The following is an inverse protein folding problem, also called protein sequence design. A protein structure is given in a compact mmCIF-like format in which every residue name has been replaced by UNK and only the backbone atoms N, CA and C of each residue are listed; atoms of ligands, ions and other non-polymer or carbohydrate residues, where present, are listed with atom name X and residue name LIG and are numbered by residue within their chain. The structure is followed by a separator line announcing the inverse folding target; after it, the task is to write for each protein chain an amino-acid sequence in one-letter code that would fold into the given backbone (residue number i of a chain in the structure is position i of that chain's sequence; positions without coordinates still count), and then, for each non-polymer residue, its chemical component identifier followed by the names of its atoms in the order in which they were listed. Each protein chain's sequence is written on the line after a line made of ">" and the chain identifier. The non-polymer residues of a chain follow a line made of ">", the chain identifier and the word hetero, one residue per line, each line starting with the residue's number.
data_IF_517094623416
#
_entry.id   IF_517094623416
#
_cell.length_a   1.000
_cell.length_b   1.000
_cell.length_c   1.000
_cell.angle_alpha   90.00
_cell.angle_beta   90.00
_cell.angle_gamma   90.00
#
_symmetry.space_group_name_H-M   'P 1'
#
loop_
_entity.id
_entity.type
_entity.pdbx_description
1 polymer ?
#
# COMPACT_ATOMS: atom_id res chain seq x y z
N UNK A 1 6.75 1.10 -25.91
CA UNK A 1 7.36 0.21 -24.66
C UNK A 1 7.52 0.94 -23.47
N UNK A 2 6.95 0.00 -22.65
CA UNK A 2 6.69 0.39 -21.01
C UNK A 2 8.29 -0.30 -20.14
N UNK A 3 8.54 0.76 -19.69
CA UNK A 3 9.35 -0.47 -18.52
C UNK A 3 9.16 -0.29 -17.41
N UNK A 4 8.89 -0.98 -16.61
CA UNK A 4 8.46 -1.08 -15.34
C UNK A 4 9.57 -1.39 -13.97
N UNK A 5 9.25 -0.74 -13.14
CA UNK A 5 9.94 -0.99 -11.62
C UNK A 5 9.51 -1.73 -11.07
N UNK A 6 9.42 -2.84 -10.55
CA UNK A 6 8.95 -3.50 -9.28
C UNK A 6 9.18 -3.62 -8.01
N UNK A 7 8.86 -4.35 -7.44
CA UNK A 7 9.06 -4.02 -5.76
C UNK A 7 10.64 -3.91 -5.52
N UNK A 8 10.79 -3.06 -4.42
CA UNK A 8 11.91 -2.81 -3.51
C UNK A 8 12.45 -1.23 -3.79
N UNK A 9 11.51 -0.58 -4.61
CA UNK A 9 12.10 1.20 -4.69
C UNK A 9 11.33 2.08 -3.15
N UNK A 10 10.41 1.80 -2.62
CA UNK A 10 9.71 1.90 -1.70
C UNK A 10 10.20 1.55 -0.39
N UNK A 11 10.55 2.11 1.06
CA UNK A 11 11.27 1.58 2.41
C UNK A 11 10.33 0.41 2.81
N UNK A 12 9.37 0.31 2.55
CA UNK A 12 8.64 -0.84 3.32
C UNK A 12 7.14 -0.96 2.36
N UNK A 13 6.47 -1.74 2.06
CA UNK A 13 4.81 -2.15 1.97
C UNK A 13 4.03 -1.70 2.33
N UNK A 14 3.42 -0.90 1.88
CA UNK A 14 2.49 0.19 2.95
C UNK A 14 3.56 1.71 3.40
N UNK A 15 4.52 2.09 3.00
CA UNK A 15 5.25 3.14 3.17
C UNK A 15 5.65 4.13 1.69
N UNK A 16 4.63 4.15 0.47
CA UNK A 16 4.75 4.41 -0.24
C UNK A 16 5.43 5.37 -0.91
N UNK A 17 5.23 6.70 -0.05
CA UNK A 17 5.73 7.82 -0.16
C UNK A 17 7.13 7.99 0.41
N UNK A 18 7.94 6.91 1.04
CA UNK A 18 8.79 7.01 1.81
C UNK A 18 9.84 5.97 0.67
N UNK A 19 10.53 6.31 0.43
CA UNK A 19 11.85 6.09 -1.08
C UNK A 19 12.85 5.47 -0.23
N UNK A 20 13.45 4.33 -0.75
CA UNK A 20 14.97 3.87 -0.73
C UNK A 20 15.84 4.61 -1.22
N UNK A 21 16.48 5.69 -0.08
CA UNK A 21 17.57 6.95 -0.98
C UNK A 21 18.10 6.21 -1.31
N UNK A 22 18.89 5.15 -0.57
CA UNK A 22 20.49 4.28 -0.96
C UNK A 22 20.27 3.75 -2.25
N UNK A 23 19.45 3.42 -2.87
CA UNK A 23 18.42 2.73 -4.43
C UNK A 23 18.44 3.82 -5.61
N UNK A 24 17.81 5.00 -4.39
CA UNK A 24 16.96 6.13 -5.46
C UNK A 24 17.54 7.55 -4.67
N UNK A 25 18.75 7.51 -5.15
CA UNK A 25 19.29 8.73 -4.09
C UNK A 25 18.67 10.05 -4.90
N UNK A 26 17.82 10.08 -5.93
CA UNK A 26 17.29 11.40 -6.64
C UNK A 26 15.77 11.29 -6.90
N UNK A 27 15.41 9.99 -6.15
CA UNK A 27 13.38 9.80 -5.93
C UNK A 27 13.15 9.27 -7.42
N UNK A 28 11.95 8.72 -7.34
CA UNK A 28 10.97 8.21 -8.60
C UNK A 28 10.41 8.95 -9.74
N UNK A 29 10.31 10.45 -9.15
CA UNK A 29 10.28 11.24 -10.56
C UNK A 29 11.71 11.24 -11.54
N UNK A 30 12.93 11.35 -10.75
CA UNK A 30 13.71 11.10 -11.99
C UNK A 30 14.14 10.14 -12.64
N UNK A 31 13.51 9.07 -11.95
CA UNK A 31 13.39 7.66 -12.61
C UNK A 31 12.81 7.80 -13.55
N UNK A 32 11.12 7.88 -13.53
CA UNK A 32 10.28 8.32 -14.79
C UNK A 32 10.94 9.32 -15.75
N UNK A 33 11.25 10.05 -15.34
CA UNK A 33 11.97 11.28 -16.12
C UNK A 33 12.67 10.74 -17.31
N UNK A 34 13.71 9.97 -16.62
CA UNK A 34 15.06 9.13 -17.46
C UNK A 34 14.58 7.80 -18.36
N UNK A 35 13.04 7.82 -18.25
CA UNK A 35 12.40 6.36 -18.99
C UNK A 35 11.86 6.88 -19.94
N UNK A 36 11.16 8.06 -19.87
CA UNK A 36 10.55 9.05 -20.67
C UNK A 36 11.28 9.91 -21.82
N UNK A 37 12.57 10.20 -20.82
CA UNK A 37 13.88 10.47 -22.21
C UNK A 37 14.27 9.79 -23.05
N UNK A 38 14.00 8.55 -22.89
CA UNK A 38 13.94 7.31 -23.97
C UNK A 38 12.86 6.48 -24.52
N UNK A 39 11.94 7.53 -24.46
CA UNK A 39 10.96 7.32 -25.40
C UNK A 39 9.82 6.31 -24.96
N UNK A 40 9.92 5.92 -23.50
CA UNK A 40 9.21 4.51 -22.82
C UNK A 40 8.34 5.06 -21.99
N UNK A 41 7.46 4.50 -21.87
CA UNK A 41 6.18 4.93 -20.39
C UNK A 41 6.86 4.13 -19.39
N UNK A 42 6.47 5.04 -18.12
CA UNK A 42 7.26 4.43 -16.81
C UNK A 42 6.13 3.73 -15.98
N UNK A 43 6.38 2.13 -15.50
CA UNK A 43 5.52 1.18 -14.80
C UNK A 43 5.93 1.20 -13.49
N UNK A 44 5.10 1.34 -12.18
CA UNK A 44 5.57 0.75 -11.07
C UNK A 44 4.76 0.37 -10.42
N UNK A 45 5.19 -0.79 -9.92
CA UNK A 45 4.48 -1.94 -8.76
C UNK A 45 3.97 -1.52 -7.38
N UNK A 46 2.73 -1.80 -6.98
CA UNK A 46 1.99 -1.03 -5.85
C UNK A 46 1.68 -2.35 -5.03
N UNK A 47 1.33 -2.49 -3.79
CA UNK A 47 0.42 -3.48 -3.17
C UNK A 47 -0.08 -2.66 -2.28
N UNK A 48 -1.37 -1.84 -2.59
CA UNK A 48 -2.01 -0.35 -2.04
C UNK A 48 -2.82 -1.15 -0.68
N UNK A 49 -3.26 -2.67 -0.50
CA UNK A 49 -3.99 -2.55 0.73
C UNK A 49 -2.95 -3.53 1.57
N UNK A 50 -1.93 -3.92 1.25
CA UNK A 50 -0.69 -4.11 2.76
C UNK A 50 0.11 -3.25 3.19
N UNK A 51 0.28 -3.80 4.12
CA UNK A 51 1.11 -2.73 5.23
C UNK A 51 2.35 -3.67 5.96
N UNK A 52 3.38 -3.44 5.63
CA UNK A 52 4.33 -4.73 5.96
C UNK A 52 4.38 -4.44 8.28
N UNK A 53 4.51 -5.62 8.57
CA UNK A 53 4.70 -5.43 10.50
C UNK A 53 5.39 -4.52 11.09
N UNK A 54 6.67 -4.00 10.07
CA UNK A 54 7.46 -3.13 10.22
C UNK A 54 7.68 -1.38 9.80
N UNK A 55 6.40 -1.53 9.08
CA UNK A 55 5.92 -0.05 8.19
C UNK A 55 5.52 0.52 9.22
N UNK A 56 5.60 1.96 8.88
CA UNK A 56 5.46 3.23 9.82
C UNK A 56 4.04 3.28 9.88
N UNK A 57 3.35 2.88 8.54
CA UNK A 57 1.56 2.84 8.60
C UNK A 57 1.06 1.64 9.41
N UNK A 58 1.69 0.47 9.55
CA UNK A 58 1.35 -0.57 10.37
C UNK A 58 1.51 -0.07 12.23
N UNK A 59 3.21 0.48 12.30
CA UNK A 59 3.17 0.73 13.70
C UNK A 59 2.99 1.72 14.20
N UNK A 60 2.20 2.55 13.33
CA UNK A 60 2.19 4.04 13.77
C UNK A 60 0.21 4.33 13.94
N UNK A 61 -0.11 3.35 12.65
CA UNK A 61 -1.99 3.35 12.57
C UNK A 61 -2.30 1.71 12.80
N UNK A 62 -2.52 1.79 14.16
CA UNK A 62 -2.71 0.52 14.59
C UNK A 62 -4.31 -0.17 13.93
N UNK A 63 -5.25 1.73 14.09
CA UNK A 63 -6.67 1.58 13.69
C UNK A 63 -6.57 1.60 12.45
N UNK A 64 -6.07 1.31 11.76
CA UNK A 64 -5.80 0.83 10.08
C UNK A 64 -5.88 -0.08 9.46
N UNK A 65 -5.60 -1.24 10.63
CA UNK A 65 -5.45 -2.65 10.24
C UNK A 65 -6.83 -3.15 10.19
N UNK A 66 -7.49 -3.87 9.56
CA UNK A 66 -8.17 -5.03 9.69
C UNK A 66 -8.54 -6.09 11.04
N UNK A 67 -9.24 -5.99 11.65
CA UNK A 67 -9.10 -7.05 13.05
C UNK A 67 -10.10 -7.81 13.10
N UNK A 68 -9.74 -9.11 13.22
CA UNK A 68 -10.08 -10.91 13.63
C UNK A 68 -11.41 -10.56 14.72
N UNK A 69 -12.03 -11.03 15.00
CA UNK A 69 -12.71 -11.57 15.93
C UNK A 69 -12.10 -11.49 17.67
N UNK A 70 -11.01 -11.92 17.36
CA UNK A 70 -10.24 -11.99 18.30
C UNK A 70 -9.47 -10.48 18.82
N UNK A 71 -9.55 -9.32 18.09
CA UNK A 71 -8.89 -8.19 17.77
C UNK A 71 -7.31 -8.23 17.44
N UNK A 72 -6.84 -9.12 17.49
CA UNK A 72 -5.55 -9.93 16.07
C UNK A 72 -5.88 -9.28 15.08
N UNK A 73 -4.58 -7.84 14.62
CA UNK A 73 -5.07 -8.00 13.01
C UNK A 73 -4.93 -8.79 12.09
N UNK A 74 -5.60 -9.01 10.98
CA UNK A 74 -5.54 -9.57 9.36
C UNK A 74 -4.41 -9.72 9.12
N UNK A 75 -3.67 -10.90 8.90
CA UNK A 75 -2.40 -11.29 8.16
C UNK A 75 -2.92 -11.49 6.58
N UNK A 76 -2.20 -11.30 5.72
CA UNK A 76 -2.33 -11.31 4.53
C UNK A 76 -1.20 -12.68 3.58
N UNK A 77 -0.29 -12.41 4.24
CA UNK A 77 1.00 -13.58 3.79
C UNK A 77 2.51 -12.83 4.54
N UNK A 78 3.68 -13.35 4.15
CA UNK A 78 4.78 -13.59 4.50
C UNK A 78 5.78 -13.08 4.36
N UNK A 79 5.57 -12.81 2.96
CA UNK A 79 6.21 -11.61 2.60
C UNK A 79 6.89 -10.65 3.36
N UNK A 80 8.19 -10.31 2.94
CA UNK A 80 9.09 -9.50 3.64
C UNK A 80 8.72 -9.23 5.52
N UNK A 81 8.70 -10.90 5.41
CA UNK A 81 8.96 -10.90 7.29
C UNK A 81 7.25 -10.58 7.25
N UNK A 82 6.29 -10.51 6.97
CA UNK A 82 5.01 -10.37 7.12
C UNK A 82 4.17 -9.26 7.11
N UNK A 83 2.86 -9.04 6.20
CA UNK A 83 2.27 -7.81 6.40
C UNK A 83 0.51 -8.14 6.67
N UNK A 84 0.24 -6.34 7.11
CA UNK A 84 -1.56 -6.75 7.68
C UNK A 84 -1.91 -6.26 6.43
N UNK A 85 -3.96 -6.68 6.24
CA UNK A 85 -4.51 -5.65 5.88
C UNK A 85 -4.58 -4.39 6.35
N UNK A 86 -4.97 -3.58 5.17
CA UNK A 86 -5.53 -2.12 5.68
C UNK A 86 -7.08 -2.17 5.79
N UNK A 87 -7.24 -1.68 6.18
CA UNK A 87 -9.59 -1.16 6.52
C UNK A 87 -9.15 -0.03 5.45
N UNK A 88 -10.18 -0.43 4.63
CA UNK A 88 -10.05 0.59 3.11
C UNK A 88 -11.30 1.27 3.94
N UNK A 89 -12.27 0.87 4.74
CA UNK A 89 -13.66 1.59 4.92
C UNK A 89 -13.34 2.72 5.81
N UNK A 90 -11.84 2.27 6.86
CA UNK A 90 -11.32 4.16 7.07
C UNK A 90 -11.65 5.36 6.78
N UNK A 91 -11.66 6.13 6.64
CA UNK A 91 -11.55 7.26 5.50
C UNK A 91 -10.07 7.96 5.64
N UNK A 92 -9.44 8.21 6.88
CA UNK A 92 -8.08 8.22 6.73
C UNK A 92 -7.04 7.14 5.77
N UNK A 93 -7.10 5.56 5.67
CA UNK A 93 -6.88 4.74 5.11
C UNK A 93 -7.01 4.70 3.27
N UNK A 94 -8.13 5.10 3.18
CA UNK A 94 -8.69 5.67 1.59
C UNK A 94 -8.34 7.09 1.16
N UNK A 95 -7.77 7.96 2.37
CA UNK A 95 -7.63 9.28 1.45
C UNK A 95 -5.79 9.11 1.58
N UNK A 96 -5.10 7.99 1.76
CA UNK A 96 -3.72 7.72 2.03
C UNK A 96 -3.49 7.14 0.85
N UNK A 97 -4.30 5.97 0.31
CA UNK A 97 -4.43 5.64 -0.54
C UNK A 97 -4.07 6.37 -2.01
N UNK A 98 -5.41 7.01 -1.95
CA UNK A 98 -5.66 7.87 -3.10
C UNK A 98 -4.49 9.10 -3.01
N UNK A 99 -3.78 9.53 -1.77
CA UNK A 99 -2.58 10.57 -1.58
C UNK A 99 -1.59 10.00 -2.75
N UNK A 100 -1.23 8.79 -2.14
CA UNK A 100 -0.24 8.18 -2.85
C UNK A 100 -0.35 8.08 -4.04
N UNK A 101 -1.13 7.53 -4.89
CA UNK A 101 -1.31 7.58 -6.67
C UNK A 101 -1.63 8.70 -7.10
N UNK A 102 -2.05 10.00 -6.40
CA UNK A 102 -1.52 11.38 -6.60
C UNK A 102 -0.72 11.71 -7.42
N UNK A 103 0.43 11.39 -6.00
CA UNK A 103 1.64 11.80 -6.24
C UNK A 103 2.51 10.80 -6.88
N UNK A 104 2.54 9.96 -7.43
CA UNK A 104 2.97 8.91 -7.98
C UNK A 104 2.46 8.85 -10.03
N UNK A 105 1.38 9.14 -10.04
CA UNK A 105 0.52 9.51 -11.21
C UNK A 105 1.15 10.76 -11.75
N UNK A 106 0.79 11.83 -11.06
CA UNK A 106 0.61 13.21 -11.34
C UNK A 106 1.89 13.57 -10.72
N UNK A 107 2.92 13.73 -9.79
CA UNK A 107 3.89 14.77 -9.47
C UNK A 107 5.23 13.41 -9.80
N UNK A 108 5.17 12.29 -9.95
CA UNK A 108 6.43 11.43 -10.25
C UNK A 108 6.44 11.11 -11.65
N UNK A 109 4.93 11.44 -12.19
CA UNK A 109 4.73 10.83 -13.69
C UNK A 109 4.87 9.57 -14.03
N UNK A 110 4.40 8.54 -13.05
CA UNK A 110 4.19 7.29 -13.53
C UNK A 110 3.28 7.26 -15.05
N UNK A 111 3.20 6.05 -15.73
CA UNK A 111 1.94 6.26 -16.57
C UNK A 111 1.17 4.61 -16.32
N UNK A 112 1.41 4.18 -15.47
CA UNK A 112 0.94 2.87 -15.45
C UNK A 112 1.50 2.25 -13.92
N UNK A 113 0.84 1.88 -13.79
CA UNK A 113 0.77 0.67 -12.15
C UNK A 113 0.08 -0.41 -12.30
N UNK A 114 1.11 -1.51 -11.90
CA UNK A 114 1.09 -2.95 -11.62
C UNK A 114 0.32 -3.14 -9.83
N UNK A 115 -1.23 -3.26 -9.62
CA UNK A 115 -1.47 -4.00 -9.03
C UNK A 115 -1.48 -4.84 -8.22
N UNK A 116 -0.71 -5.80 -6.78
CA UNK A 116 -0.42 -6.57 -6.06
C UNK A 116 -1.11 -6.94 -4.98
N UNK A 117 -1.10 -7.98 -4.61
CA UNK A 117 -1.41 -8.45 -3.16
C UNK A 117 -2.71 -8.31 -3.46
N UNK A 118 -3.61 -8.77 -3.60
CA UNK A 118 -5.31 -8.12 -3.93
C UNK A 118 -5.74 -9.14 -2.39
N UNK A 119 -5.19 -10.01 -2.50
CA UNK A 119 -5.95 -11.04 -1.00
C UNK A 119 -5.58 -10.11 -0.06
N UNK A 120 -5.11 -9.28 0.27
CA UNK A 120 -5.40 -8.19 1.76
C UNK A 120 -6.68 -6.95 1.34
N UNK A 121 -7.08 -6.79 -0.06
CA UNK A 121 -8.46 -5.95 -0.19
C UNK A 121 -9.65 -7.04 0.18
N UNK A 122 -9.88 -7.04 1.76
CA UNK A 122 -10.96 -7.79 1.99
C UNK A 122 -11.62 -6.23 2.99
N UNK A 123 -13.53 -6.81 3.58
CA UNK A 123 -14.08 -5.97 3.70
C UNK A 123 -14.09 -6.49 5.03
N UNK A 124 -14.06 -5.24 6.10
CA UNK A 124 -14.04 -5.78 7.68
C UNK A 124 -15.18 -5.65 8.33
N UNK A 125 -15.90 -7.32 7.80
CA UNK A 125 -17.29 -8.27 7.46
C UNK A 125 -17.25 -8.59 8.81
N UNK A 126 -16.09 -9.22 9.16
CA UNK A 126 -16.27 -10.15 10.49
C UNK A 126 -15.78 -9.80 12.03
N UNK A 127 -15.85 -9.08 11.68
CA UNK A 127 -15.53 -7.51 13.24
C UNK A 127 -17.33 -6.82 13.47
N UNK A 128 -17.72 -6.81 12.99
CA UNK A 128 -18.86 -5.38 12.61
C UNK A 128 -19.96 -6.30 12.99
N UNK A 129 -20.04 -7.59 13.34
CA UNK A 129 -21.88 -8.06 13.59
C UNK A 129 -21.79 -7.38 15.46
N UNK A 130 -23.24 -6.57 15.12
CA UNK A 130 -23.16 -6.00 16.36
C UNK A 130 -23.93 -7.48 17.02
N UNK A 131 -23.45 -6.59 18.53
CA UNK A 131 -24.19 -7.93 19.66
C UNK A 131 -25.53 -8.22 18.96
N UNK A 132 -26.18 -9.64 19.05
CA UNK A 132 -26.87 -9.64 19.16
C UNK A 132 -28.05 -9.20 20.52
N UNK A 133 -28.63 -8.51 20.17
CA UNK A 133 -29.55 -7.95 21.27
C UNK A 133 -30.37 -9.56 21.76
N UNK A 134 -30.15 -9.58 23.03
CA UNK A 134 -30.38 -10.88 23.94
C UNK A 134 -32.05 -10.21 23.93
N UNK A 135 -32.62 -10.57 23.38
CA UNK A 135 -33.93 -10.48 23.38
C UNK A 135 -34.34 -11.86 24.95
N UNK A 136 -34.88 -10.92 25.40
CA UNK A 136 -35.34 -11.63 26.92
C UNK A 136 -36.11 -13.36 26.52
#
# INVERSE_FOLDING_TARGET
>A
DIFQIDDGYQSATGDWLTIDNKKFPNGMKSVADNIHSKGMLAGLWLAPFGAEFTSKTATQHHDWLIRKKNGHPVTCGINWGGFYALDIEVPEVKNYIKHFFDVILNDWGFDLVKLDFFICCRNNTESRQKPRSAYV
#
